data_IF_302870887399
#
_entry.id   IF_302870887399
#
_cell.length_a   1.000
_cell.length_b   1.000
_cell.length_c   1.000
_cell.angle_alpha   90.00
_cell.angle_beta   90.00
_cell.angle_gamma   90.00
#
_symmetry.space_group_name_H-M   'P 1'
#
loop_
_entity.id
_entity.type
_entity.pdbx_description
1 polymer ?
#
# COMPACT_ATOMS: atom_id res chain seq x y z
N UNK A 1 -21.55 -36.38 -15.12
CA UNK A 1 -20.38 -36.91 -14.64
C UNK A 1 -20.22 -35.57 -16.18
N UNK A 2 -20.64 -35.03 -17.92
CA UNK A 2 -19.81 -34.30 -18.21
C UNK A 2 -20.62 -32.94 -17.94
N UNK A 3 -21.44 -32.63 -17.08
CA UNK A 3 -21.71 -31.41 -16.49
C UNK A 3 -20.59 -30.83 -15.33
N UNK A 4 -20.30 -31.86 -14.89
CA UNK A 4 -19.18 -31.42 -13.31
C UNK A 4 -17.64 -31.07 -14.01
N UNK A 5 -17.54 -31.90 -15.71
CA UNK A 5 -15.97 -31.89 -15.98
C UNK A 5 -16.40 -30.41 -16.70
N UNK A 6 -17.48 -29.99 -17.19
CA UNK A 6 -17.78 -28.66 -17.83
C UNK A 6 -17.11 -27.63 -16.89
N UNK A 7 -18.30 -27.67 -15.47
CA UNK A 7 -18.16 -26.94 -14.05
C UNK A 7 -16.86 -26.35 -13.89
N UNK A 8 -15.91 -27.50 -13.93
CA UNK A 8 -14.11 -27.73 -13.44
C UNK A 8 -13.57 -26.48 -14.44
N UNK A 9 -13.49 -27.20 -16.08
CA UNK A 9 -12.77 -26.46 -17.04
C UNK A 9 -13.33 -25.16 -17.14
N UNK A 10 -14.83 -24.54 -17.15
CA UNK A 10 -15.15 -23.31 -16.58
C UNK A 10 -14.22 -22.60 -15.67
N UNK A 11 -14.60 -23.03 -14.63
CA UNK A 11 -13.61 -22.52 -13.33
C UNK A 11 -12.14 -22.53 -13.78
N UNK A 12 -11.10 -23.34 -14.58
CA UNK A 12 -9.96 -23.32 -14.97
C UNK A 12 -10.10 -22.10 -15.82
N UNK A 13 -10.65 -21.93 -16.69
CA UNK A 13 -10.56 -21.05 -18.14
C UNK A 13 -10.98 -19.37 -17.00
N UNK A 14 -11.63 -19.37 -16.36
CA UNK A 14 -12.27 -18.51 -15.97
C UNK A 14 -10.69 -18.16 -14.13
N UNK A 15 -9.94 -18.96 -14.08
CA UNK A 15 -8.87 -18.80 -13.62
C UNK A 15 -7.62 -18.51 -14.35
N UNK A 16 -7.55 -18.57 -15.44
CA UNK A 16 -6.63 -18.60 -16.67
C UNK A 16 -6.90 -17.27 -16.80
N UNK A 17 -8.12 -16.52 -16.87
CA UNK A 17 -8.38 -15.75 -18.02
C UNK A 17 -8.33 -14.51 -16.82
N UNK A 18 -8.97 -14.68 -15.74
CA UNK A 18 -8.44 -13.72 -14.15
C UNK A 18 -7.21 -13.64 -13.90
N UNK A 19 -5.97 -14.73 -14.27
CA UNK A 19 -4.54 -14.51 -14.20
C UNK A 19 -3.86 -13.94 -15.59
N UNK A 20 -4.66 -13.60 -16.48
CA UNK A 20 -4.24 -12.86 -17.65
C UNK A 20 -4.62 -11.60 -17.96
N UNK A 21 -5.47 -11.17 -17.11
CA UNK A 21 -6.78 -9.85 -17.13
C UNK A 21 -6.19 -9.17 -15.85
N UNK A 22 -5.38 -9.73 -14.80
CA UNK A 22 -4.96 -9.03 -13.62
C UNK A 22 -4.09 -7.92 -14.54
N UNK A 23 -4.10 -6.71 -14.72
CA UNK A 23 -3.14 -6.09 -15.05
C UNK A 23 -1.80 -6.00 -14.38
N UNK A 24 -1.06 -6.97 -14.53
CA UNK A 24 -0.10 -7.34 -14.44
C UNK A 24 1.55 -5.87 -14.12
N UNK A 25 0.91 -4.58 -14.84
CA UNK A 25 1.04 -3.31 -14.93
C UNK A 25 1.26 -1.93 -14.09
N UNK A 26 1.18 -2.95 -12.87
CA UNK A 26 1.19 -1.73 -11.61
C UNK A 26 3.15 -1.87 -10.97
N UNK A 27 4.31 -1.48 -11.37
CA UNK A 27 5.63 -1.39 -10.55
C UNK A 27 6.02 -1.86 -10.31
N UNK A 28 7.22 -1.15 -10.16
CA UNK A 28 8.11 -2.10 -8.89
C UNK A 28 7.58 -2.53 -7.32
N UNK A 29 6.24 -2.71 -7.30
CA UNK A 29 5.45 -3.89 -6.68
C UNK A 29 5.36 -5.26 -7.28
N UNK A 30 5.29 -5.19 -8.18
CA UNK A 30 5.44 -6.39 -9.13
C UNK A 30 6.48 -8.11 -8.65
N UNK A 31 7.56 -7.18 -8.68
CA UNK A 31 9.17 -8.34 -7.55
C UNK A 31 8.70 -8.80 -6.83
N UNK A 32 7.87 -7.46 -6.05
CA UNK A 32 7.80 -8.23 -4.51
C UNK A 32 6.24 -8.38 -3.87
N UNK A 33 5.15 -8.06 -5.04
CA UNK A 33 3.88 -8.40 -4.93
C UNK A 33 3.73 -9.92 -5.30
N UNK A 34 4.54 -10.73 -6.16
CA UNK A 34 4.67 -12.11 -6.80
C UNK A 34 5.07 -13.29 -4.89
N UNK A 35 6.45 -13.56 -5.41
CA UNK A 35 6.81 -14.51 -3.79
C UNK A 35 6.81 -13.93 -3.25
N UNK A 36 7.48 -12.45 -2.71
CA UNK A 36 7.85 -11.86 -1.37
C UNK A 36 6.46 -11.69 -0.61
N UNK A 37 5.50 -10.84 -1.28
CA UNK A 37 4.38 -10.75 -0.58
C UNK A 37 3.63 -11.92 -0.56
N UNK A 38 3.16 -12.65 -1.26
CA UNK A 38 2.66 -14.25 -0.24
C UNK A 38 3.72 -14.87 0.67
N UNK A 39 4.82 -14.78 0.65
CA UNK A 39 5.64 -15.16 1.92
C UNK A 39 5.46 -14.58 3.11
N UNK A 40 5.38 -13.27 2.88
CA UNK A 40 5.17 -12.31 3.98
C UNK A 40 3.83 -12.10 4.58
N UNK A 41 2.74 -12.55 3.64
CA UNK A 41 1.28 -13.52 3.95
C UNK A 41 1.30 -13.98 4.42
N UNK A 42 1.91 -15.30 4.39
CA UNK A 42 2.04 -16.64 5.61
C UNK A 42 3.14 -16.56 6.83
N UNK A 43 3.89 -15.55 7.05
CA UNK A 43 4.70 -15.21 8.31
C UNK A 43 3.60 -14.33 8.99
N UNK A 44 2.32 -13.54 8.50
CA UNK A 44 1.69 -12.62 9.36
C UNK A 44 0.56 -13.83 9.25
N UNK A 45 0.15 -14.92 8.80
CA UNK A 45 -1.17 -15.51 9.03
C UNK A 45 -0.87 -16.20 10.16
N UNK A 46 0.62 -16.90 10.01
CA UNK A 46 1.24 -17.97 11.30
C UNK A 46 1.20 -17.30 12.58
N UNK A 47 0.94 -15.73 12.71
CA UNK A 47 1.83 -14.81 13.99
C UNK A 47 0.06 -14.83 14.25
N UNK A 48 -1.24 -13.98 13.49
CA UNK A 48 -1.87 -13.08 13.68
C UNK A 48 -3.29 -13.77 13.36
N UNK A 49 -3.49 -14.61 12.31
CA UNK A 49 -4.17 -15.51 11.41
C UNK A 49 -5.19 -16.53 12.82
N UNK A 50 -4.74 -16.85 14.28
CA UNK A 50 -5.52 -17.21 15.30
C UNK A 50 -6.11 -16.36 15.87
N UNK A 51 -6.10 -15.29 15.91
CA UNK A 51 -6.90 -14.48 16.64
C UNK A 51 -8.49 -13.85 15.99
N UNK A 52 -9.26 -13.54 16.93
CA UNK A 52 -10.47 -12.79 16.04
C UNK A 52 -10.36 -11.91 15.22
N UNK A 53 -10.99 -12.50 14.02
CA UNK A 53 -10.79 -11.64 12.78
C UNK A 53 -9.19 -11.50 12.40
N UNK A 54 -8.41 -12.63 12.75
CA UNK A 54 -7.12 -12.60 12.63
C UNK A 54 -6.91 -12.80 11.20
N UNK A 55 -7.37 -13.18 10.05
CA UNK A 55 -7.19 -13.56 8.51
C UNK A 55 -7.53 -11.33 7.95
N UNK A 56 -8.07 -11.02 8.25
CA UNK A 56 -8.47 -9.70 8.14
C UNK A 56 -7.65 -8.69 8.86
N UNK A 57 -7.14 -8.97 10.03
CA UNK A 57 -5.56 -8.59 10.48
C UNK A 57 -4.52 -8.57 9.83
N UNK A 58 -4.24 -9.77 8.94
CA UNK A 58 -3.25 -10.12 7.96
C UNK A 58 -3.17 -9.11 7.05
N UNK A 59 -4.65 -8.73 6.03
CA UNK A 59 -4.71 -7.75 5.63
C UNK A 59 -4.09 -6.34 6.24
N UNK A 60 -4.52 -6.08 7.02
CA UNK A 60 -3.98 -4.77 6.95
C UNK A 60 -2.91 -4.42 7.64
N UNK A 61 -1.98 -5.74 8.62
CA UNK A 61 -0.51 -5.57 8.39
C UNK A 61 0.15 -5.41 7.10
N UNK A 62 -0.48 -6.33 6.07
CA UNK A 62 -0.05 -6.58 4.92
C UNK A 62 0.10 -5.53 3.85
N UNK A 63 -0.90 -4.68 3.88
CA UNK A 63 -0.74 -3.06 3.57
C UNK A 63 -0.02 -2.14 3.85
N UNK A 64 0.25 -2.20 5.68
CA UNK A 64 0.97 -1.69 6.26
C UNK A 64 2.42 -1.73 5.82
N UNK A 65 3.08 -3.37 5.63
CA UNK A 65 4.19 -3.60 5.11
C UNK A 65 4.57 -3.10 3.46
N UNK A 66 3.80 -3.63 2.91
CA UNK A 66 3.39 -2.79 1.34
C UNK A 66 3.60 -1.36 1.09
N UNK A 67 2.43 -0.47 1.92
CA UNK A 67 2.87 0.92 1.98
C UNK A 67 4.12 1.28 1.94
N UNK A 68 5.12 0.79 2.69
CA UNK A 68 6.37 1.12 2.75
C UNK A 68 7.13 0.92 1.11
N UNK A 69 7.19 -0.08 0.32
CA UNK A 69 7.10 0.00 -1.20
C UNK A 69 6.71 0.35 -1.86
N UNK A 70 5.87 0.40 -1.61
CA UNK A 70 4.34 0.90 -3.41
C UNK A 70 3.89 2.27 -2.87
N UNK A 71 4.13 3.04 -2.29
CA UNK A 71 3.85 4.28 -1.80
C UNK A 71 2.31 4.69 -2.32
N UNK A 72 1.11 3.74 -2.95
CA UNK A 72 0.49 3.85 -3.49
C UNK A 72 -0.70 3.13 -3.25
N UNK A 73 -1.48 3.81 -2.68
CA UNK A 73 -2.64 2.88 -1.96
C UNK A 73 -3.83 2.19 -2.97
N UNK A 74 -3.83 2.70 -4.36
CA UNK A 74 -4.37 2.04 -5.38
C UNK A 74 -3.92 0.80 -5.84
N UNK A 75 -2.33 0.45 -6.02
CA UNK A 75 -1.63 -0.12 -6.08
C UNK A 75 -1.65 -1.25 -5.29
N UNK A 76 -1.60 -0.81 -3.96
CA UNK A 76 -1.58 -1.80 -2.71
C UNK A 76 -3.02 -2.53 -2.85
N UNK A 77 -4.13 -1.36 -3.08
CA UNK A 77 -5.55 -2.45 -2.91
C UNK A 77 -5.94 -3.54 -3.69
N UNK A 78 -5.52 -3.40 -5.31
CA UNK A 78 -5.05 -4.11 -6.14
C UNK A 78 -4.10 -5.55 -5.78
N UNK A 79 -3.08 -5.08 -5.42
CA UNK A 79 -2.12 -6.29 -5.10
C UNK A 79 -2.63 -7.41 -4.05
N UNK A 80 -2.98 -6.74 -3.11
CA UNK A 80 -2.82 -7.51 -1.43
C UNK A 80 -4.23 -7.75 -1.96
N UNK A 81 -5.17 -7.20 -2.47
CA UNK A 81 -6.56 -7.60 -2.54
C UNK A 81 -6.43 -8.72 -3.09
N UNK A 82 -6.46 -8.73 -5.18
CA UNK A 82 -6.08 -9.90 -5.42
C UNK A 82 -5.45 -11.00 -4.71
N UNK A 83 -4.93 -11.05 -4.12
CA UNK A 83 -4.09 -12.07 -3.20
C UNK A 83 -4.62 -12.68 -1.95
N UNK A 84 -5.21 -11.69 -1.37
CA UNK A 84 -5.73 -11.97 -0.05
C UNK A 84 -8.06 -12.36 -0.30
N UNK A 85 -8.17 -11.69 -0.42
CA UNK A 85 -9.61 -11.74 -1.05
C UNK A 85 -9.99 -13.69 -1.49
N UNK A 86 -9.25 -13.76 -2.48
CA UNK A 86 -9.52 -15.65 -2.61
C UNK A 86 -9.57 -16.38 -1.61
N UNK A 87 -8.13 -15.52 -0.33
CA UNK A 87 -7.79 -16.52 0.63
C UNK A 87 -9.00 -16.52 1.53
N UNK A 88 -9.31 -15.65 1.81
CA UNK A 88 -10.61 -14.76 3.25
C UNK A 88 -11.69 -15.66 2.22
N UNK A 89 -12.20 -15.62 1.44
CA UNK A 89 -13.64 -16.44 0.86
C UNK A 89 -13.20 -18.34 1.21
N UNK A 90 -12.20 -18.81 0.95
CA UNK A 90 -11.84 -19.82 1.15
C UNK A 90 -12.08 -20.28 2.73
N UNK A 91 -11.85 -19.34 3.91
CA UNK A 91 -11.78 -19.30 5.36
C UNK A 91 -13.30 -18.65 5.75
N UNK A 92 -13.95 -18.39 4.32
CA UNK A 92 -15.18 -18.11 4.81
C UNK A 92 -16.01 -16.77 5.16
N UNK A 93 -14.57 -15.89 5.13
CA UNK A 93 -15.17 -14.61 5.06
C UNK A 93 -15.77 -13.98 4.00
N UNK A 94 -16.94 -13.43 4.32
CA UNK A 94 -17.75 -12.39 2.90
C UNK A 94 -16.90 -11.79 2.33
N UNK A 95 -16.97 -11.63 1.02
CA UNK A 95 -16.28 -10.97 -0.17
C UNK A 95 -16.22 -9.42 0.46
N UNK A 96 -17.36 -9.06 0.55
CA UNK A 96 -16.82 -7.25 0.56
C UNK A 96 -17.10 -6.95 1.32
N UNK A 97 -16.50 -7.57 2.77
CA UNK A 97 -16.27 -7.24 4.10
C UNK A 97 -14.67 -7.41 3.82
N UNK A 98 -14.10 -8.15 3.14
CA UNK A 98 -12.11 -8.44 2.75
C UNK A 98 -12.45 -7.29 1.79
N UNK A 99 -12.68 -7.05 0.80
CA UNK A 99 -12.44 -5.73 0.02
C UNK A 99 -12.60 -4.60 0.83
N UNK A 100 -13.70 -4.31 1.23
CA UNK A 100 -14.06 -2.84 2.13
C UNK A 100 -12.58 -2.85 3.24
N UNK A 101 -12.38 -4.35 4.03
CA UNK A 101 -10.99 -3.83 4.88
C UNK A 101 -9.75 -3.46 4.34
N UNK A 102 -9.88 -4.24 2.94
CA UNK A 102 -8.26 -4.50 2.30
C UNK A 102 -8.15 -2.72 1.71
N UNK A 103 -9.33 -2.15 1.38
CA UNK A 103 -9.39 -0.83 0.57
C UNK A 103 -9.36 -0.32 1.51
N UNK A 104 -9.77 -0.02 3.11
CA UNK A 104 -9.27 1.02 3.98
C UNK A 104 -8.22 0.59 4.72
N UNK A 105 -7.56 -0.05 4.63
CA UNK A 105 -6.23 -0.74 4.82
C UNK A 105 -4.78 -0.07 4.16
N UNK A 106 -5.55 -0.09 2.48
CA UNK A 106 -4.47 0.26 1.49
C UNK A 106 -4.01 1.87 1.86
N UNK A 107 -5.13 2.83 2.76
CA UNK A 107 -5.17 4.40 2.67
C UNK A 107 -3.74 4.47 4.27
N UNK A 108 -3.29 3.55 4.47
CA UNK A 108 -2.45 3.75 5.40
C UNK A 108 -1.07 4.17 4.81
N UNK A 109 -1.03 3.36 3.66
CA UNK A 109 0.38 3.34 2.56
C UNK A 109 0.40 5.03 1.86
N UNK A 110 -0.19 5.74 2.37
CA UNK A 110 -0.48 7.27 2.04
C UNK A 110 0.61 8.09 3.17
N UNK A 111 0.28 7.49 4.39
CA UNK A 111 0.96 7.48 5.70
C UNK A 111 2.52 7.28 5.73
N UNK A 112 2.59 5.44 5.69
CA UNK A 112 3.60 4.96 5.52
C UNK A 112 4.96 5.74 4.76
N UNK A 113 5.75 5.70 4.80
CA UNK A 113 7.02 6.28 3.95
C UNK A 113 7.83 5.40 3.10
N UNK A 114 8.06 4.80 1.65
CA UNK A 114 8.03 5.89 1.36
C UNK A 114 6.14 6.78 0.53
N UNK A 115 5.66 7.35 0.42
CA UNK A 115 4.40 7.96 -0.28
C UNK A 115 4.61 9.40 -0.97
N UNK A 116 3.87 8.84 -2.03
CA UNK A 116 3.86 9.57 -2.92
C UNK A 116 3.21 10.87 -2.64
N UNK A 117 1.89 10.93 -2.37
CA UNK A 117 1.29 12.06 -1.89
C UNK A 117 2.17 13.37 -1.16
N UNK A 118 3.06 12.35 -0.37
CA UNK A 118 3.84 13.41 0.74
C UNK A 118 5.05 13.71 0.15
N UNK A 119 5.27 13.58 -0.93
CA UNK A 119 6.59 14.02 -1.79
C UNK A 119 5.68 14.92 -2.92
N UNK A 120 5.05 14.77 -3.32
CA UNK A 120 3.86 15.91 -4.15
C UNK A 120 3.94 17.11 -3.45
N UNK A 121 3.21 16.79 -1.88
CA UNK A 121 2.78 18.08 -0.85
C UNK A 121 4.45 18.56 -0.54
N UNK A 122 5.39 18.20 -0.52
CA UNK A 122 6.62 18.49 0.02
C UNK A 122 6.94 20.06 -1.25
N UNK A 123 6.98 18.85 -2.08
CA UNK A 123 7.47 19.82 -3.62
C UNK A 123 6.22 21.28 -3.83
N UNK A 124 5.29 21.13 -3.10
CA UNK A 124 4.33 22.23 -3.09
C UNK A 124 4.19 23.04 -1.98
N UNK A 125 4.68 22.88 -1.31
CA UNK A 125 4.97 23.53 0.07
C UNK A 125 6.00 24.23 0.46
N UNK A 126 7.22 23.39 -0.03
CA UNK A 126 8.58 23.45 0.24
C UNK A 126 9.16 22.90 1.34
N UNK A 127 8.51 22.29 2.06
CA UNK A 127 8.36 21.39 3.19
C UNK A 127 9.87 20.33 3.26
N UNK A 128 10.41 19.92 4.01
CA UNK A 128 10.98 18.84 3.98
C UNK A 128 10.52 17.08 4.04
N UNK A 129 10.91 16.77 2.99
CA UNK A 129 9.93 15.02 2.57
C UNK A 129 10.98 14.47 3.66
N UNK A 130 12.05 14.28 4.31
CA UNK A 130 12.21 13.23 5.67
C UNK A 130 11.62 14.02 6.32
N UNK A 131 11.17 14.92 6.88
CA UNK A 131 10.25 15.56 7.92
C UNK A 131 9.31 14.87 7.79
N UNK A 132 8.46 15.22 6.57
CA UNK A 132 6.89 14.37 6.66
C UNK A 132 7.32 12.98 6.49
N UNK A 133 7.77 12.32 6.19
CA UNK A 133 8.20 10.55 6.30
C UNK A 133 8.41 10.28 7.47
N UNK A 134 9.16 11.00 8.48
CA UNK A 134 9.09 10.68 9.70
C UNK A 134 7.92 11.10 10.58
N UNK A 135 7.01 12.16 10.34
CA UNK A 135 5.87 12.71 10.64
C UNK A 135 4.22 11.84 10.63
N UNK A 136 4.55 11.41 9.03
CA UNK A 136 3.98 10.34 8.70
C UNK A 136 3.27 8.42 9.52
N UNK A 137 5.01 8.30 10.06
CA UNK A 137 5.06 6.76 10.95
C UNK A 137 4.37 6.87 11.47
N UNK A 138 3.94 7.82 12.78
CA UNK A 138 3.23 8.02 14.02
C UNK A 138 1.51 7.39 13.48
N UNK A 139 0.75 9.03 12.93
CA UNK A 139 -0.15 8.61 12.44
C UNK A 139 -0.52 7.33 11.57
N UNK A 140 -0.13 6.38 10.79
CA UNK A 140 -0.31 5.33 10.35
C UNK A 140 0.06 4.26 10.80
N UNK A 141 0.53 3.93 12.02
CA UNK A 141 0.53 2.98 13.04
C UNK A 141 -0.54 3.08 13.54
N UNK A 142 -1.13 4.19 14.22
CA UNK A 142 -2.03 4.61 14.83
C UNK A 142 -3.10 3.69 14.09
N UNK A 143 -3.34 4.21 12.20
CA UNK A 143 -4.42 3.54 11.83
C UNK A 143 -4.33 2.19 11.46
N UNK A 144 -3.25 1.64 11.97
CA UNK A 144 -2.85 -0.01 11.16
C UNK A 144 -3.68 -0.59 12.46
N UNK A 145 -3.53 0.61 14.03
CA UNK A 145 -3.69 -0.32 15.26
C UNK A 145 -5.35 -0.29 15.00
N UNK A 146 -5.98 0.96 14.88
CA UNK A 146 -7.02 0.98 14.72
C UNK A 146 -8.11 0.41 13.44
N UNK A 147 -7.88 0.01 12.34
CA UNK A 147 -8.03 -0.78 11.58
C UNK A 147 -7.87 -2.95 12.12
N UNK A 148 -6.82 -2.73 12.53
CA UNK A 148 -6.50 -3.70 14.13
C UNK A 148 -7.30 -4.06 14.26
N UNK A 149 -8.12 -3.21 15.32
CA UNK A 149 -9.01 -3.18 16.75
C UNK A 149 -10.34 -3.40 15.69
N UNK A 150 -10.43 -2.63 14.44
CA UNK A 150 -11.60 -2.99 14.42
C UNK A 150 -11.95 -4.86 13.67
N UNK A 151 -10.88 -4.82 13.05
CA UNK A 151 -10.93 -6.23 12.57
C UNK A 151 -11.37 -7.06 13.65
N UNK A 152 -10.80 -7.08 15.00
CA UNK A 152 -10.78 -7.68 16.02
C UNK A 152 -12.13 -8.05 16.63
N UNK A 153 -12.60 -6.81 17.24
CA UNK A 153 -14.30 -6.27 17.27
C UNK A 153 -15.27 -6.77 16.36
N UNK A 154 -14.53 -6.48 14.74
CA UNK A 154 -16.20 -7.40 13.94
C UNK A 154 -15.78 -8.76 13.98
N UNK A 155 -14.53 -9.56 14.36
CA UNK A 155 -14.04 -10.70 14.11
C UNK A 155 -15.00 -11.44 15.28
N UNK A 156 -14.86 -11.23 16.27
CA UNK A 156 -15.36 -11.14 17.52
C UNK A 156 -16.80 -11.43 17.95
N UNK A 157 -17.50 -10.25 17.25
CA UNK A 157 -19.01 -9.95 17.08
C UNK A 157 -19.41 -10.86 16.25
N UNK A 158 -18.77 -11.56 14.54
CA UNK A 158 -19.72 -12.00 13.81
C UNK A 158 -19.25 -13.62 13.82
N UNK A 159 -18.36 -13.59 14.98
CA UNK A 159 -17.40 -15.23 14.86
C UNK A 159 -17.32 -15.46 13.59
N UNK A 160 -16.24 -14.36 13.22
CA UNK A 160 -15.23 -15.42 12.07
C UNK A 160 -14.83 -16.18 12.09
N UNK A 161 -14.55 -17.07 11.00
CA UNK A 161 -13.52 -18.06 11.35
C UNK A 161 -12.30 -17.26 11.46
N UNK A 162 -10.87 -18.72 12.32
CA UNK A 162 -9.95 -18.03 12.38
C UNK A 162 -8.90 -19.08 11.72
N UNK A 163 -7.54 -18.54 11.23
CA UNK A 163 -6.77 -19.56 11.22
C UNK A 163 -6.10 -20.69 11.71
N UNK A 164 -6.75 -21.61 12.05
CA UNK A 164 -6.48 -22.71 12.62
C UNK A 164 -5.15 -24.05 12.29
N UNK A 165 -4.23 -23.21 11.64
CA UNK A 165 -3.44 -24.18 11.05
C UNK A 165 -1.96 -24.06 12.32
N UNK A 166 -1.75 -25.46 12.35
CA UNK A 166 -0.88 -25.39 13.01
C UNK A 166 0.38 -24.45 13.47
N UNK A 167 1.11 -24.18 14.10
CA UNK A 167 2.41 -23.39 14.27
C UNK A 167 3.39 -23.99 13.77
N UNK A 168 4.24 -24.35 12.75
CA UNK A 168 5.93 -24.80 12.63
C UNK A 168 6.36 -24.25 12.13
N UNK A 169 7.55 -23.93 13.33
CA UNK A 169 8.65 -23.39 13.33
C UNK A 169 9.48 -23.17 12.25
N UNK A 170 9.79 -24.49 11.72
CA UNK A 170 10.25 -24.52 10.58
C UNK A 170 10.33 -23.68 9.31
N UNK A 171 8.62 -24.08 9.01
CA UNK A 171 8.21 -23.33 7.90
C UNK A 171 8.16 -22.14 8.11
N UNK A 172 7.78 -21.00 9.41
CA UNK A 172 7.86 -19.99 9.91
C UNK A 172 9.14 -19.49 9.49
N UNK A 173 10.49 -19.95 10.17
CA UNK A 173 11.97 -19.25 9.79
C UNK A 173 12.34 -19.52 8.22
N UNK A 174 11.61 -20.15 7.70
CA UNK A 174 11.71 -20.00 5.71
C UNK A 174 10.87 -19.09 5.31
N UNK A 175 10.04 -19.02 5.68
CA UNK A 175 8.91 -18.21 5.32
C UNK A 175 9.47 -16.51 5.76
N UNK A 176 10.00 -16.61 7.13
CA UNK A 176 10.88 -15.73 7.15
C UNK A 176 11.96 -15.14 6.23
N UNK A 177 12.68 -15.90 6.22
CA UNK A 177 13.87 -15.28 5.52
C UNK A 177 13.53 -15.26 4.52
N UNK A 178 12.62 -16.17 3.07
CA UNK A 178 12.75 -15.54 1.71
C UNK A 178 11.29 -14.21 2.09
N UNK A 179 11.00 -13.63 2.82
CA UNK A 179 10.28 -12.05 3.08
C UNK A 179 11.36 -11.15 3.25
N UNK A 180 12.02 -11.36 4.20
CA UNK A 180 13.16 -10.75 4.91
C UNK A 180 13.80 -9.85 3.80
N UNK A 181 13.97 -10.06 2.52
CA UNK A 181 14.51 -9.21 1.59
C UNK A 181 13.22 -7.68 0.97
N UNK A 182 12.01 -7.80 1.53
CA UNK A 182 11.08 -7.58 1.69
C UNK A 182 10.90 -6.47 2.45
N UNK A 183 10.95 -6.80 3.43
CA UNK A 183 10.91 -6.14 4.73
C UNK A 183 12.03 -4.68 5.35
N UNK A 184 13.21 -5.53 4.12
CA UNK A 184 14.18 -4.73 4.44
C UNK A 184 14.20 -3.35 4.24
N UNK A 185 13.66 -3.41 3.16
CA UNK A 185 13.68 -2.50 2.19
C UNK A 185 12.71 -1.29 2.41
N UNK A 186 11.66 -0.93 2.79
CA UNK A 186 11.03 0.00 3.54
C UNK A 186 12.06 0.66 5.10
N UNK A 187 12.65 -0.53 6.03
CA UNK A 187 13.42 0.21 6.83
C UNK A 187 14.75 0.97 6.18
N UNK A 188 15.40 0.17 5.30
CA UNK A 188 16.49 0.46 4.49
C UNK A 188 16.31 2.23 4.18
N UNK A 189 15.11 2.44 3.28
CA UNK A 189 14.41 4.15 2.79
C UNK A 189 14.57 4.93 4.07
N UNK A 190 14.28 4.42 5.26
CA UNK A 190 13.38 5.16 6.33
C UNK A 190 14.86 5.29 7.02
N UNK A 191 15.76 4.65 6.91
CA UNK A 191 17.25 4.96 7.38
C UNK A 191 18.16 6.20 6.63
N UNK A 192 18.08 5.83 5.36
CA UNK A 192 18.89 7.02 4.34
C UNK A 192 18.12 7.67 4.52
N UNK A 193 17.16 7.53 4.61
CA UNK A 193 16.45 9.41 4.98
C UNK A 193 16.68 9.98 6.16
N UNK A 194 16.16 9.37 7.05
CA UNK A 194 16.56 10.11 8.49
C UNK A 194 17.98 10.37 9.10
N UNK A 195 18.74 9.59 8.19
CA UNK A 195 20.30 10.11 8.91
C UNK A 195 21.34 10.76 7.78
N UNK A 196 20.13 11.29 7.05
CA UNK A 196 21.03 12.13 5.72
C UNK A 196 21.74 11.57 4.93
N UNK A 197 21.69 10.00 5.00
CA UNK A 197 23.07 9.32 4.50
C UNK A 197 22.98 9.69 2.21
N UNK A 198 21.63 9.86 2.34
CA UNK A 198 20.89 9.88 0.58
C UNK A 198 20.13 10.78 1.04
N UNK A 199 19.89 12.02 -0.72
CA UNK A 199 18.61 12.58 -0.62
C UNK A 199 17.49 11.44 -1.16
N UNK A 200 16.29 11.55 -1.50
CA UNK A 200 14.83 11.14 -1.68
C UNK A 200 15.02 10.61 -2.40
N UNK A 201 15.74 11.50 -3.90
CA UNK A 201 15.62 10.76 -5.20
C UNK A 201 16.98 9.45 -5.28
N UNK A 202 18.28 9.52 -4.83
CA UNK A 202 19.37 8.59 -4.61
C UNK A 202 18.56 7.74 -3.89
N UNK A 203 18.21 7.72 -2.68
CA UNK A 203 17.34 6.42 -1.92
C UNK A 203 16.17 5.86 -3.20
N UNK A 204 15.59 6.50 -3.79
CA UNK A 204 14.75 6.44 -5.09
C UNK A 204 15.57 4.85 -6.04
N UNK A 205 16.49 5.80 -6.33
CA UNK A 205 17.11 5.10 -7.56
C UNK A 205 17.91 3.61 -6.51
N UNK A 206 18.60 3.91 -5.56
CA UNK A 206 19.16 2.59 -4.78
C UNK A 206 17.59 1.59 -4.53
N UNK A 207 16.88 2.18 -3.71
CA UNK A 207 15.50 1.16 -3.80
C UNK A 207 15.17 0.18 -5.09
N UNK A 208 15.34 1.04 -6.13
CA UNK A 208 14.78 0.30 -6.92
C UNK A 208 16.01 -0.82 -7.53
N UNK A 209 17.07 -0.25 -7.93
CA UNK A 209 18.44 -1.48 -7.94
C UNK A 209 18.08 -2.74 -6.47
N UNK A 210 18.04 -1.95 -5.64
CA UNK A 210 17.85 -2.81 -4.74
C UNK A 210 16.53 -4.11 -5.02
N UNK A 211 15.62 -3.51 -5.37
CA UNK A 211 14.19 -4.36 -5.58
C UNK A 211 14.89 -5.41 -6.99
N UNK A 212 15.47 -4.50 -8.17
CA UNK A 212 15.85 -5.21 -9.63
C UNK A 212 17.02 -6.44 -8.82
N UNK A 213 17.29 -6.92 -7.86
CA UNK A 213 18.97 -7.22 -7.72
C UNK A 213 18.08 -8.25 -6.53
N UNK A 214 17.12 -8.22 -5.96
CA UNK A 214 16.49 -9.23 -4.86
C UNK A 214 15.48 -10.04 -5.80
N UNK A 215 14.95 -9.08 -6.93
CA UNK A 215 13.96 -9.77 -7.86
C UNK A 215 14.94 -10.83 -8.88
N UNK A 216 15.90 -10.85 -9.21
CA UNK A 216 16.52 -10.99 -10.34
C UNK A 216 17.59 -12.27 -9.46
N UNK A 217 17.94 -11.91 -8.10
CA UNK A 217 19.17 -12.80 -7.43
C UNK A 217 18.57 -14.18 -6.97
N UNK A 218 17.59 -13.38 -5.61
CA UNK A 218 16.79 -14.12 -4.88
C UNK A 218 15.53 -14.37 -4.79
N UNK A 219 14.57 -13.83 -5.63
CA UNK A 219 13.19 -14.42 -6.20
C UNK A 219 13.20 -14.95 -7.45
N UNK A 220 14.67 -14.90 -8.20
CA UNK A 220 14.81 -15.41 -9.72
C UNK A 220 13.37 -15.36 -10.47
N UNK A 221 12.94 -14.36 -10.03
CA UNK A 221 11.45 -14.14 -11.13
C UNK A 221 11.14 -12.88 -12.04
N UNK A 222 12.51 -11.41 -12.16
CA UNK A 222 13.05 -11.13 -13.18
C UNK A 222 13.26 -11.52 -14.59
N UNK A 223 11.67 -11.76 -15.44
CA UNK A 223 12.22 -11.87 -16.68
C UNK A 223 12.51 -10.92 -17.54
N UNK A 224 12.78 -10.50 -19.15
CA UNK A 224 12.70 -9.81 -20.35
C UNK A 224 11.58 -8.92 -20.02
N UNK A 225 10.38 -10.16 -20.12
CA UNK A 225 8.73 -9.57 -20.03
C UNK A 225 8.34 -8.80 -19.12
N UNK A 226 8.59 -9.02 -18.04
CA UNK A 226 8.47 -8.58 -16.44
C UNK A 226 9.00 -7.06 -16.44
N UNK A 227 10.12 -7.11 -16.44
CA UNK A 227 11.47 -6.24 -16.32
C UNK A 227 10.73 -4.46 -17.45
N UNK A 228 10.30 -5.19 -18.91
CA UNK A 228 9.90 -4.16 -19.33
C UNK A 228 8.46 -3.64 -19.25
N UNK A 229 7.63 -4.28 -18.46
CA UNK A 229 6.59 -4.28 -18.28
C UNK A 229 6.16 -3.41 -16.99
N UNK A 230 7.15 -3.67 -15.87
CA UNK A 230 7.53 -2.40 -14.87
C UNK A 230 8.08 -1.17 -15.47
N UNK A 231 9.03 -1.53 -16.33
CA UNK A 231 9.48 -0.11 -16.80
C UNK A 231 8.41 0.71 -17.44
N UNK A 232 7.58 0.32 -18.50
CA UNK A 232 6.32 1.06 -19.07
C UNK A 232 5.26 0.97 -18.02
N UNK A 233 4.88 0.42 -16.95
CA UNK A 233 4.01 0.91 -16.17
C UNK A 233 4.29 2.02 -14.96
N UNK A 234 5.80 1.61 -15.03
CA UNK A 234 6.47 3.06 -14.03
C UNK A 234 6.24 4.40 -14.57
N UNK A 235 6.77 4.13 -15.65
CA UNK A 235 6.61 5.00 -17.17
C UNK A 235 4.88 5.97 -17.14
N UNK A 236 4.25 5.20 -17.80
CA UNK A 236 2.66 5.64 -17.16
C UNK A 236 2.18 6.35 -16.14
N UNK A 237 2.98 5.84 -14.68
CA UNK A 237 2.49 6.02 -13.61
C UNK A 237 2.33 7.68 -13.23
N UNK A 238 4.22 7.99 -14.04
CA UNK A 238 4.80 8.60 -13.69
C UNK A 238 4.20 10.19 -14.56
N UNK A 239 3.85 9.77 -15.39
CA UNK A 239 3.32 10.33 -16.37
C UNK A 239 2.11 10.91 -16.34
N UNK A 240 1.28 10.01 -15.75
CA UNK A 240 -0.30 10.18 -14.89
C UNK A 240 0.06 11.00 -13.92
N UNK A 241 1.29 11.13 -13.22
CA UNK A 241 1.14 11.77 -11.59
C UNK A 241 1.42 13.39 -12.90
N UNK A 242 2.72 13.75 -13.12
CA UNK A 242 3.15 14.93 -13.96
C UNK A 242 2.04 15.56 -14.56
N UNK A 243 1.09 14.79 -15.11
CA UNK A 243 -0.16 15.59 -15.48
C UNK A 243 -0.78 16.39 -14.71
N UNK A 244 -0.92 15.58 -13.79
CA UNK A 244 -1.92 15.92 -12.33
C UNK A 244 -1.13 17.36 -12.23
N UNK A 245 0.27 17.18 -11.95
CA UNK A 245 0.48 18.40 -11.66
C UNK A 245 0.56 19.43 -12.35
N UNK A 246 0.94 19.23 -13.44
CA UNK A 246 0.67 20.57 -14.17
C UNK A 246 -0.46 21.33 -14.65
N UNK A 247 -1.58 20.44 -14.21
CA UNK A 247 -2.84 20.77 -14.14
C UNK A 247 -3.23 21.60 -13.29
N UNK A 248 -3.02 21.17 -12.24
CA UNK A 248 -2.77 21.45 -10.98
C UNK A 248 -1.91 23.17 -10.62
N UNK A 249 -0.83 22.89 -11.22
CA UNK A 249 0.19 24.46 -11.31
C UNK A 249 -1.04 25.30 -12.22
N UNK A 250 -1.90 25.40 -13.44
CA UNK A 250 -2.13 26.33 -13.79
C UNK A 250 -3.28 26.48 -12.52
N UNK A 251 -3.75 25.60 -12.65
CA UNK A 251 -5.01 26.11 -11.42
C UNK A 251 -4.30 27.26 -10.12
N UNK A 252 -3.15 26.59 -9.49
CA UNK A 252 -2.85 27.28 -8.64
C UNK A 252 -2.44 28.48 -9.27
N UNK A 253 -1.91 28.76 -10.27
CA UNK A 253 -1.07 29.90 -10.59
C UNK A 253 -2.58 30.95 -11.19
N UNK A 254 -4.13 30.73 -11.54
CA UNK A 254 -5.10 31.56 -11.77
C UNK A 254 -5.40 31.88 -10.00
N UNK A 255 -5.21 31.19 -9.41
CA UNK A 255 -5.92 31.15 -8.00
C UNK A 255 -5.40 32.41 -6.98
N UNK A 256 -3.87 31.60 -7.14
CA UNK A 256 -2.89 32.86 -7.17
C UNK A 256 -2.87 34.52 -7.44
N UNK A 257 -3.51 34.54 -8.75
CA UNK A 257 -3.46 35.64 -9.52
C UNK A 257 -4.29 36.44 -8.93
N UNK A 258 -5.71 35.81 -8.89
CA UNK A 258 -6.95 36.44 -8.76
C UNK A 258 -6.80 36.78 -7.05
N UNK A 259 -5.49 36.60 -6.33
CA UNK A 259 -5.62 36.88 -4.81
C UNK A 259 -6.33 35.99 -4.33
N UNK A 260 -7.04 34.95 -4.32
CA UNK A 260 -8.12 33.72 -3.53
C UNK A 260 -7.47 33.60 -2.60
N UNK A 261 -6.12 32.66 -2.18
CA UNK A 261 -5.41 32.38 -0.76
C UNK A 261 -5.12 33.46 -0.11
N UNK A 262 -5.13 34.77 -0.22
CA UNK A 262 -4.65 36.00 0.05
C UNK A 262 -6.11 36.42 1.22
N UNK A 263 -7.32 36.41 0.21
CA UNK A 263 -8.47 36.86 0.68
C UNK A 263 -9.23 35.75 1.40
N UNK A 264 -9.07 34.36 1.65
CA UNK A 264 -9.35 33.39 2.36
C UNK A 264 -8.69 33.50 3.53
N UNK A 265 -7.45 33.78 3.77
CA UNK A 265 -6.27 33.82 4.87
C UNK A 265 -6.72 35.02 5.46
N UNK A 266 -7.12 35.90 4.83
CA UNK A 266 -7.72 37.43 5.64
C UNK A 266 -9.12 37.26 6.12
N UNK A 267 -9.91 36.45 5.76
CA UNK A 267 -11.41 35.94 6.11
C UNK A 267 -10.73 35.15 7.11
N UNK A 268 -10.26 34.18 7.47
CA UNK A 268 -10.03 33.31 8.77
C UNK A 268 -9.32 34.06 9.58
N UNK A 269 -7.86 34.80 9.10
CA UNK A 269 -7.54 35.55 10.22
C UNK A 269 -8.39 36.85 11.00
N UNK A 270 -9.79 37.09 10.43
CA UNK A 270 -10.72 38.11 10.64
C UNK A 270 -11.46 37.36 11.91
N UNK A 271 -11.79 36.43 11.18
CA UNK A 271 -13.03 35.51 12.28
C UNK A 271 -13.08 34.02 12.56
N UNK A 272 -11.85 33.96 12.46
CA UNK A 272 -11.37 32.84 13.51
C UNK A 272 -10.20 32.95 14.19
N UNK A 273 -10.27 33.12 15.65
CA UNK A 273 -9.59 33.01 16.93
C UNK A 273 -8.70 32.03 17.23
N UNK A 274 -9.53 31.08 16.91
CA UNK A 274 -9.09 29.90 17.45
C UNK A 274 -8.26 28.96 16.64
N UNK A 275 -7.22 27.70 16.83
CA UNK A 275 -6.50 26.96 16.01
C UNK A 275 -7.05 26.08 15.57
N UNK A 276 -8.15 25.31 16.69
CA UNK A 276 -9.11 24.11 16.37
C UNK A 276 -9.81 24.43 14.88
N UNK A 277 -10.40 25.76 14.90
CA UNK A 277 -11.75 25.43 13.75
C UNK A 277 -11.07 25.90 12.17
N UNK A 278 -9.92 26.34 12.38
CA UNK A 278 -8.81 26.57 11.17
C UNK A 278 -8.40 24.91 10.43
N UNK A 279 -8.14 24.50 11.70
CA UNK A 279 -8.34 23.11 11.04
C UNK A 279 -9.75 21.70 10.75
N UNK A 280 -10.14 22.47 11.08
CA UNK A 280 -11.62 21.91 10.49
C UNK A 280 -12.03 22.62 9.57
N UNK A 281 -11.79 23.32 8.86
CA UNK A 281 -12.11 24.24 7.81
C UNK A 281 -11.61 23.51 6.86
N UNK A 282 -9.93 23.54 7.34
CA UNK A 282 -9.17 23.31 6.36
C UNK A 282 -9.43 21.46 6.31
N UNK A 283 -9.59 20.75 7.06
CA UNK A 283 -10.15 19.15 6.64
C UNK A 283 -11.36 19.17 6.05
N UNK A 284 -12.20 20.16 6.06
CA UNK A 284 -13.70 19.94 5.69
C UNK A 284 -13.47 20.55 3.54
N UNK A 285 -12.84 21.10 3.69
CA UNK A 285 -12.16 21.92 1.76
C UNK A 285 -11.85 21.15 1.39
N UNK A 286 -10.57 19.82 1.68
CA UNK A 286 -10.17 18.87 1.58
C UNK A 286 -11.25 17.49 1.25
N UNK A 287 -12.30 17.30 1.89
CA UNK A 287 -13.12 16.62 2.05
C UNK A 287 -14.12 16.65 0.59
#
# INVERSE_FOLDING_TARGET
PRLASLDDRLKAAHHAEAERTTPSGFTTGTAFTGKGASQGNRVLSTLIGRFHGGPAQVGVLSSTLFGGVSGSAVADASAIGSLLIPWHKRLGYPAAFSAATLAAAATIDILIPPSIPMILFALSSNASIASLFVAGVLPGLLMCGGFMAACWVVGKRRNFPRDTTPFNRSAFRRHLMYASPAIVLPVLIIIFLRFGIATPTEVAVLSTLYAGAVSALIYRDLGWQRLNAAVVSAGLATGVVLLVIMASAAIGWLLTFDQMPQGIAAWVQANVHAKWPVILLMNLLML
#
